data_IF_080542015359
#
_entry.id   IF_080542015359
#
_cell.length_a   1.000
_cell.length_b   1.000
_cell.length_c   1.000
_cell.angle_alpha   90.00
_cell.angle_beta   90.00
_cell.angle_gamma   90.00
#
_symmetry.space_group_name_H-M   'P 1'
#
loop_
_entity.id
_entity.type
_entity.pdbx_description
1 polymer ?
#
# COMPACT_ATOMS: atom_id res chain seq x y z
N UNK A 1 -49.85 -29.77 -37.86
CA UNK A 1 -49.83 -28.17 -36.29
C UNK A 1 -49.09 -29.10 -35.70
N UNK A 2 -47.60 -28.75 -35.90
CA UNK A 2 -46.41 -29.25 -34.85
C UNK A 2 -45.17 -28.03 -35.27
N UNK A 3 -45.12 -26.77 -35.53
CA UNK A 3 -44.15 -26.07 -35.97
C UNK A 3 -44.40 -24.57 -35.20
N UNK A 4 -45.18 -24.08 -34.10
CA UNK A 4 -45.60 -23.20 -33.32
C UNK A 4 -45.04 -22.99 -31.90
N UNK A 5 -44.50 -24.53 -31.59
CA UNK A 5 -44.10 -24.35 -30.02
C UNK A 5 -42.68 -24.39 -29.60
N UNK A 6 -41.23 -24.53 -31.11
CA UNK A 6 -40.07 -24.37 -31.00
C UNK A 6 -39.88 -22.78 -30.55
N UNK A 7 -40.11 -22.10 -31.48
CA UNK A 7 -39.82 -20.62 -31.13
C UNK A 7 -39.88 -20.09 -29.98
N UNK A 8 -40.86 -20.05 -28.88
CA UNK A 8 -40.54 -19.37 -28.04
C UNK A 8 -39.96 -20.13 -26.54
N UNK A 9 -39.29 -21.31 -27.15
CA UNK A 9 -38.40 -22.15 -25.92
C UNK A 9 -37.05 -22.12 -26.52
N UNK A 10 -36.78 -21.95 -27.63
CA UNK A 10 -35.44 -21.08 -28.04
C UNK A 10 -35.31 -19.72 -27.86
N UNK A 11 -35.96 -18.91 -27.12
CA UNK A 11 -35.83 -17.95 -27.16
C UNK A 11 -35.75 -17.55 -25.51
N UNK A 12 -36.60 -17.89 -25.12
CA UNK A 12 -36.60 -18.82 -23.36
C UNK A 12 -35.02 -19.17 -23.09
N UNK A 13 -34.68 -19.80 -24.20
CA UNK A 13 -32.82 -20.54 -23.76
C UNK A 13 -32.26 -19.52 -24.08
N UNK A 14 -32.52 -18.72 -25.22
CA UNK A 14 -31.29 -17.70 -25.20
C UNK A 14 -31.13 -16.16 -24.32
N UNK A 15 -33.03 -16.02 -23.86
CA UNK A 15 -32.63 -14.97 -22.56
C UNK A 15 -31.86 -15.81 -21.50
N UNK A 16 -32.08 -16.90 -21.09
CA UNK A 16 -31.67 -17.51 -19.88
C UNK A 16 -29.82 -17.53 -19.93
N UNK A 17 -29.12 -17.54 -21.05
CA UNK A 17 -28.10 -17.84 -21.37
C UNK A 17 -27.53 -16.30 -21.72
N UNK A 18 -28.01 -15.36 -21.86
CA UNK A 18 -27.52 -13.78 -22.18
C UNK A 18 -27.53 -13.32 -20.32
N UNK A 19 -28.53 -13.63 -19.35
CA UNK A 19 -28.95 -13.50 -18.57
C UNK A 19 -27.68 -14.08 -17.50
N UNK A 20 -27.09 -15.67 -17.83
CA UNK A 20 -26.18 -15.96 -17.05
C UNK A 20 -24.80 -15.61 -17.52
N UNK A 21 -24.53 -14.96 -18.95
CA UNK A 21 -23.23 -14.51 -19.49
C UNK A 21 -23.16 -13.12 -18.50
N UNK A 22 -24.14 -12.40 -18.31
CA UNK A 22 -24.20 -11.34 -18.04
C UNK A 22 -23.77 -10.90 -16.70
N UNK A 23 -24.77 -12.01 -15.92
CA UNK A 23 -24.39 -12.12 -14.43
C UNK A 23 -22.49 -12.68 -14.38
N UNK A 24 -22.29 -13.26 -15.24
CA UNK A 24 -20.26 -14.29 -14.81
C UNK A 24 -19.78 -12.38 -15.60
N UNK A 25 -19.90 -11.86 -16.10
CA UNK A 25 -19.04 -10.95 -17.11
C UNK A 25 -19.19 -9.36 -15.69
N UNK A 26 -20.47 -9.53 -14.80
CA UNK A 26 -20.36 -8.35 -13.88
C UNK A 26 -19.75 -8.74 -12.85
N UNK A 27 -18.78 -10.15 -12.77
CA UNK A 27 -18.10 -10.70 -11.12
C UNK A 27 -17.06 -11.00 -11.36
N UNK A 28 -16.29 -9.68 -12.24
CA UNK A 28 -15.06 -10.06 -11.91
C UNK A 28 -14.26 -8.69 -12.33
N UNK A 29 -14.62 -8.06 -11.42
CA UNK A 29 -13.78 -6.58 -10.82
C UNK A 29 -14.19 -6.18 -9.72
N UNK A 30 -12.87 -6.03 -8.69
CA UNK A 30 -12.76 -5.60 -7.31
C UNK A 30 -13.66 -6.38 -6.21
N UNK A 31 -13.47 -7.93 -6.73
CA UNK A 31 -13.63 -8.92 -5.08
C UNK A 31 -12.69 -9.61 -4.94
N UNK A 32 -11.58 -9.57 -5.63
CA UNK A 32 -10.40 -10.61 -5.12
C UNK A 32 -9.88 -10.39 -3.97
N UNK A 33 -9.89 -8.89 -3.62
CA UNK A 33 -9.34 -8.01 -2.72
C UNK A 33 -10.08 -8.40 -0.93
N UNK A 34 -11.42 -8.86 -1.53
CA UNK A 34 -12.45 -9.03 -0.29
C UNK A 34 -12.35 -10.33 0.46
N UNK A 35 -11.69 -11.20 -0.47
CA UNK A 35 -11.48 -12.67 -0.10
C UNK A 35 -10.90 -12.99 1.21
N UNK A 36 -9.82 -12.42 1.33
CA UNK A 36 -9.09 -12.47 2.99
C UNK A 36 -9.76 -11.58 4.21
N UNK A 37 -10.50 -10.42 3.67
CA UNK A 37 -11.55 -9.87 5.00
C UNK A 37 -12.39 -10.96 5.62
N UNK A 38 -12.09 -12.31 5.03
CA UNK A 38 -12.79 -13.42 6.07
C UNK A 38 -12.04 -14.00 6.87
N UNK A 39 -10.61 -13.44 7.38
CA UNK A 39 -9.60 -14.33 8.16
C UNK A 39 -10.40 -14.15 9.47
N UNK A 40 -10.10 -15.09 10.03
CA UNK A 40 -10.71 -14.77 11.43
C UNK A 40 -9.72 -13.74 12.28
N UNK A 41 -9.90 -12.96 12.95
CA UNK A 41 -9.39 -12.20 14.27
C UNK A 41 -8.52 -12.42 14.64
N UNK A 42 -6.81 -12.91 14.91
CA UNK A 42 -6.43 -13.16 15.74
C UNK A 42 -6.25 -12.97 17.36
N UNK A 43 -6.29 -14.61 17.72
CA UNK A 43 -6.22 -14.26 19.30
C UNK A 43 -5.43 -13.22 19.75
N UNK A 44 -4.45 -12.59 19.46
CA UNK A 44 -3.67 -11.63 19.74
C UNK A 44 -4.17 -10.27 18.97
N UNK A 45 -5.23 -9.86 18.58
CA UNK A 45 -5.53 -8.84 17.66
C UNK A 45 -5.35 -7.50 19.11
N UNK A 46 -5.90 -7.91 20.23
CA UNK A 46 -5.96 -6.58 21.16
C UNK A 46 -5.12 -6.83 22.12
N UNK A 47 -3.91 -7.17 21.85
CA UNK A 47 -2.46 -7.44 22.64
C UNK A 47 -2.24 -6.00 22.63
N UNK A 48 -1.49 -5.74 23.98
CA UNK A 48 -0.56 -4.35 24.08
C UNK A 48 0.89 -4.64 23.75
N UNK A 49 1.54 -4.22 22.53
CA UNK A 49 2.80 -4.72 21.89
C UNK A 49 3.25 -3.66 21.82
N UNK A 50 4.65 -3.46 21.80
CA UNK A 50 5.86 -2.40 21.64
C UNK A 50 5.69 -1.92 20.00
N UNK A 51 4.86 -2.86 19.26
CA UNK A 51 4.80 -2.40 17.48
C UNK A 51 3.35 -2.49 17.25
N UNK A 52 2.91 -1.94 16.90
CA UNK A 52 1.71 -2.17 15.64
C UNK A 52 1.77 -1.51 15.06
N UNK A 53 1.57 -1.84 13.78
CA UNK A 53 1.14 -1.88 12.53
C UNK A 53 0.36 -0.83 11.75
N UNK A 54 0.30 0.31 11.98
CA UNK A 54 -0.79 1.02 11.75
C UNK A 54 -0.76 1.80 10.26
N UNK A 55 -1.79 1.52 9.32
CA UNK A 55 -2.32 1.67 8.05
C UNK A 55 -3.10 2.97 8.51
N UNK A 56 -2.35 4.18 7.40
CA UNK A 56 -3.62 5.54 7.02
C UNK A 56 -4.54 5.21 5.78
N UNK A 57 -5.87 5.28 6.67
CA UNK A 57 -7.12 5.68 5.69
C UNK A 57 -6.95 6.77 5.46
N UNK A 58 -7.02 7.41 3.68
CA UNK A 58 -7.22 8.55 3.65
C UNK A 58 -8.37 8.94 2.29
N UNK A 59 -8.46 9.74 2.11
CA UNK A 59 -9.76 10.56 1.35
C UNK A 59 -9.21 9.77 -0.25
N UNK A 60 -9.97 9.66 -1.22
CA UNK A 60 -9.36 9.43 -2.41
C UNK A 60 -9.41 10.75 -3.48
N UNK A 61 -8.64 11.09 -4.27
CA UNK A 61 -8.47 12.14 -4.97
C UNK A 61 -9.69 11.93 -6.32
N UNK A 62 -10.43 13.38 -6.66
CA UNK A 62 -11.73 13.44 -7.15
C UNK A 62 -11.18 14.56 -8.18
N UNK A 63 -10.19 14.74 -8.42
CA UNK A 63 -9.51 15.81 -9.17
C UNK A 63 -9.86 14.89 -11.33
N UNK A 64 -9.86 13.95 -11.00
CA UNK A 64 -9.52 13.07 -12.33
C UNK A 64 -10.71 12.57 -12.75
N UNK A 65 -11.83 12.38 -11.98
CA UNK A 65 -12.81 12.05 -12.40
C UNK A 65 -13.20 10.47 -12.03
N UNK A 66 -14.46 9.74 -11.93
CA UNK A 66 -14.27 8.73 -11.32
C UNK A 66 -13.89 7.54 -13.10
N UNK A 67 -13.42 7.92 -14.18
CA UNK A 67 -12.87 7.32 -15.36
C UNK A 67 -11.10 7.29 -15.39
N UNK A 68 -10.59 8.40 -14.74
CA UNK A 68 -9.52 8.51 -15.16
C UNK A 68 -8.12 7.45 -14.88
N UNK A 69 -8.86 6.79 -13.65
CA UNK A 69 -7.80 5.62 -12.67
C UNK A 69 -8.12 4.20 -12.36
N UNK A 70 -7.71 3.34 -12.31
CA UNK A 70 -8.82 2.05 -11.92
C UNK A 70 -9.52 2.09 -10.87
N UNK A 71 -10.34 1.76 -11.16
CA UNK A 71 -11.24 1.42 -10.12
C UNK A 71 -10.56 0.21 -8.82
N UNK A 72 -10.29 0.71 -7.82
CA UNK A 72 -9.51 -0.09 -6.60
C UNK A 72 -8.69 0.28 -5.94
N UNK A 73 -7.84 1.47 -6.62
CA UNK A 73 -6.77 1.70 -6.15
C UNK A 73 -6.62 2.93 -4.83
N UNK A 74 -6.64 2.41 -3.86
CA UNK A 74 -7.11 3.62 -2.54
C UNK A 74 -6.47 2.82 -1.23
N UNK A 75 -6.47 3.57 -0.60
CA UNK A 75 -6.03 2.78 0.92
C UNK A 75 -6.29 1.29 1.09
N UNK A 76 -7.28 0.67 0.84
CA UNK A 76 -7.44 -0.64 0.98
C UNK A 76 -6.42 -2.00 0.05
N UNK A 77 -5.82 -1.23 -1.18
CA UNK A 77 -4.64 -2.20 -1.58
C UNK A 77 -4.18 -3.12 -0.94
N UNK A 78 -4.56 -4.58 -1.38
CA UNK A 78 -3.67 -5.42 -0.41
C UNK A 78 -4.54 -5.73 0.92
N UNK A 79 -4.87 -4.81 1.43
CA UNK A 79 -5.46 -5.16 2.60
C UNK A 79 -6.34 -6.14 2.92
N UNK A 80 -6.43 -7.09 3.79
CA UNK A 80 -5.32 -6.90 4.89
C UNK A 80 -4.53 -7.94 4.95
N UNK A 81 -3.91 -8.49 3.74
CA UNK A 81 -3.35 -9.81 3.30
C UNK A 81 -1.68 -9.22 3.61
N UNK A 82 -1.30 -8.59 2.99
CA UNK A 82 0.23 -7.61 2.75
C UNK A 82 0.53 -7.63 4.23
N UNK A 83 -0.48 -6.66 4.68
CA UNK A 83 -0.49 -6.08 6.08
C UNK A 83 -0.12 -7.27 7.47
N UNK A 84 -0.65 -8.54 7.29
CA UNK A 84 -0.28 -9.76 8.06
C UNK A 84 0.21 -10.61 7.65
N UNK A 85 1.03 -10.46 6.40
CA UNK A 85 2.22 -11.16 5.92
C UNK A 85 3.65 -10.64 6.13
N UNK A 86 3.34 -9.68 6.21
CA UNK A 86 4.63 -8.10 7.09
C UNK A 86 4.50 -8.81 8.31
N UNK A 87 3.63 -8.44 9.26
CA UNK A 87 3.59 -8.51 10.47
C UNK A 87 4.25 -10.09 10.98
N UNK A 88 3.84 -11.28 10.18
CA UNK A 88 4.81 -12.86 10.03
C UNK A 88 5.85 -12.33 10.43
N UNK A 89 6.29 -11.63 8.88
CA UNK A 89 8.01 -11.36 8.81
C UNK A 89 8.93 -10.97 9.78
N UNK A 90 8.00 -9.71 10.01
CA UNK A 90 8.54 -8.54 11.35
C UNK A 90 8.57 -9.63 12.76
N UNK A 91 7.58 -10.52 13.00
CA UNK A 91 7.67 -11.55 14.14
C UNK A 91 9.13 -12.49 14.41
N UNK A 92 8.76 -13.25 13.20
CA UNK A 92 10.07 -13.92 13.21
C UNK A 92 11.65 -13.37 12.68
N UNK A 93 12.06 -12.49 11.84
CA UNK A 93 12.77 -11.46 11.21
C UNK A 93 13.64 -10.37 12.15
N UNK A 94 12.38 -10.82 13.39
CA UNK A 94 13.50 -9.51 14.21
C UNK A 94 12.49 -9.72 15.73
N UNK A 95 13.42 -9.07 16.49
CA UNK A 95 12.98 -9.02 17.97
C UNK A 95 11.46 -8.36 18.34
N UNK A 96 11.48 -7.51 17.61
CA UNK A 96 10.01 -6.69 17.71
C UNK A 96 8.80 -7.60 18.70
N UNK A 97 8.32 -7.34 19.24
CA UNK A 97 7.32 -7.67 19.77
C UNK A 97 5.64 -7.21 19.37
N UNK A 98 5.42 -7.87 18.33
CA UNK A 98 4.02 -7.23 17.24
C UNK A 98 2.76 -8.29 17.81
N UNK A 99 1.88 -7.70 17.75
CA UNK A 99 0.74 -8.72 17.54
C UNK A 99 0.44 -8.80 15.55
N UNK A 100 -0.65 -9.79 15.59
CA UNK A 100 -0.37 -10.48 14.10
C UNK A 100 -1.61 -9.69 13.27
N UNK A 101 -2.27 -8.85 13.86
CA UNK A 101 -2.97 -7.90 13.28
C UNK A 101 -2.98 -6.24 12.79
N UNK A 102 -2.94 -5.44 11.89
CA UNK A 102 -2.60 -4.29 11.53
C UNK A 102 -3.72 -3.52 12.53
N UNK A 103 -3.37 -2.20 12.38
CA UNK A 103 -4.68 -0.96 12.61
C UNK A 103 -4.49 -0.37 11.94
N UNK A 104 -6.02 0.22 11.43
CA UNK A 104 -6.04 0.94 10.50
C UNK A 104 -6.64 2.48 11.07
N UNK A 105 -5.50 3.73 10.64
CA UNK A 105 -6.13 5.14 11.61
C UNK A 105 -6.39 5.80 10.70
N UNK A 106 -6.94 7.01 11.04
CA UNK A 106 -7.75 8.23 10.13
C UNK A 106 -6.74 9.39 10.85
N UNK A 107 -6.95 10.60 9.86
CA UNK A 107 -6.18 11.44 9.93
C UNK A 107 -7.65 12.71 10.52
N UNK A 108 -8.31 12.14 10.67
CA UNK A 108 -9.46 12.87 11.40
C UNK A 108 -9.82 12.65 12.62
N UNK A 109 -8.94 11.53 13.49
CA UNK A 109 -9.41 11.45 14.93
C UNK A 109 -7.76 11.34 15.18
N UNK A 110 -7.37 11.63 16.66
CA UNK A 110 -6.04 11.47 17.33
C UNK A 110 -5.33 10.22 17.49
N UNK A 111 -6.23 9.22 17.06
CA UNK A 111 -5.85 7.88 17.27
C UNK A 111 -4.57 7.82 16.63
N UNK A 112 -4.53 8.35 15.48
CA UNK A 112 -2.93 8.31 14.88
C UNK A 112 -1.73 8.59 15.78
N UNK A 113 -1.96 9.51 17.32
CA UNK A 113 -1.01 9.37 18.06
C UNK A 113 -0.13 8.52 18.70
N UNK A 114 -1.54 7.27 18.47
CA UNK A 114 -0.97 6.30 19.29
C UNK A 114 -0.16 5.60 18.90
N UNK A 115 0.39 5.67 17.69
CA UNK A 115 1.33 4.85 16.82
C UNK A 115 2.17 5.71 16.14
N UNK A 116 3.48 5.04 16.94
CA UNK A 116 5.18 5.56 16.03
C UNK A 116 5.69 5.57 14.60
N UNK A 117 4.72 4.81 14.17
CA UNK A 117 5.11 4.51 12.54
C UNK A 117 3.80 3.98 11.73
N UNK A 118 3.63 4.56 10.49
CA UNK A 118 2.01 4.75 10.02
C UNK A 118 2.97 4.45 8.31
N UNK A 119 1.62 3.30 8.08
CA UNK A 119 2.14 2.76 6.19
C UNK A 119 1.05 3.78 5.56
N UNK A 120 0.99 4.22 4.48
CA UNK A 120 -0.06 4.58 3.29
C UNK A 120 0.61 4.27 2.00
N UNK A 121 -0.79 3.29 1.61
CA UNK A 121 -0.25 2.82 0.18
C UNK A 121 -1.04 3.70 -1.19
N UNK A 122 -0.67 3.67 -2.46
CA UNK A 122 -1.07 4.21 -3.56
C UNK A 122 -1.49 5.56 -2.86
N UNK A 123 -0.43 6.37 -2.38
CA UNK A 123 -1.04 7.79 -2.26
C UNK A 123 -0.51 8.79 -3.39
N UNK A 124 -0.25 8.11 -4.45
CA UNK A 124 -0.71 8.95 -5.92
C UNK A 124 -2.02 9.00 -6.08
N UNK A 125 -2.93 8.47 -5.17
CA UNK A 125 -4.33 8.81 -5.14
C UNK A 125 -5.06 9.20 -4.09
N UNK A 126 -4.22 9.81 -3.23
CA UNK A 126 -4.63 10.33 -1.85
C UNK A 126 -5.14 12.15 -1.86
N UNK A 127 -5.98 12.58 -1.57
CA UNK A 127 -6.51 14.04 -1.36
C UNK A 127 -6.70 14.53 0.14
N UNK A 128 -5.57 14.87 0.48
CA UNK A 128 -6.04 15.37 2.20
C UNK A 128 -6.06 16.81 2.11
N UNK A 129 -7.22 17.10 3.50
CA UNK A 129 -8.02 18.28 3.58
C UNK A 129 -6.37 19.33 4.38
N UNK A 130 -6.91 20.32 4.38
CA UNK A 130 -5.66 21.31 5.15
C UNK A 130 -5.50 20.65 6.56
N UNK A 131 -6.75 20.44 6.96
CA UNK A 131 -6.63 20.01 8.44
C UNK A 131 -6.24 18.45 8.82
N UNK A 132 -6.16 17.69 7.73
CA UNK A 132 -5.64 16.60 7.63
C UNK A 132 -4.05 16.63 7.54
N UNK A 133 -3.97 17.44 6.57
CA UNK A 133 -2.67 17.51 6.08
C UNK A 133 -1.58 18.33 7.58
N UNK A 134 -2.52 19.38 8.30
CA UNK A 134 -1.46 19.93 9.56
C UNK A 134 -1.72 19.11 10.40
N UNK A 135 -2.99 17.89 11.00
CA UNK A 135 -2.54 16.94 11.87
C UNK A 135 -1.54 15.81 11.41
N UNK A 136 -1.78 15.26 10.29
CA UNK A 136 -0.53 15.19 9.98
C UNK A 136 1.26 15.55 10.23
N UNK A 137 1.05 16.62 9.64
CA UNK A 137 2.57 17.17 9.81
C UNK A 137 2.53 17.44 11.54
N UNK A 138 2.16 17.29 12.38
CA UNK A 138 1.58 17.61 13.84
C UNK A 138 2.21 15.94 14.13
N UNK A 139 1.58 15.16 14.18
CA UNK A 139 2.18 13.88 14.05
C UNK A 139 3.89 13.63 13.93
N UNK A 140 3.87 13.76 12.47
CA UNK A 140 5.23 13.81 12.16
C UNK A 140 6.17 14.49 13.21
N UNK A 141 5.98 15.67 13.16
CA UNK A 141 6.80 16.76 13.95
C UNK A 141 6.99 16.48 15.70
N UNK A 142 5.58 15.71 15.95
CA UNK A 142 6.21 15.09 17.21
C UNK A 142 6.82 13.93 17.28
N UNK A 143 7.46 13.35 16.62
CA UNK A 143 8.51 12.22 16.68
C UNK A 143 7.60 10.57 15.34
N UNK A 144 6.46 10.60 15.08
CA UNK A 144 5.46 9.79 13.99
C UNK A 144 6.87 9.65 12.77
N UNK A 145 6.39 8.57 12.19
CA UNK A 145 7.19 8.63 11.29
C UNK A 145 5.97 8.07 9.83
N UNK A 146 6.26 8.13 8.99
CA UNK A 146 5.40 7.57 7.87
C UNK A 146 5.85 7.10 6.38
N UNK A 147 5.63 6.07 5.82
CA UNK A 147 6.39 4.97 4.96
C UNK A 147 4.98 5.26 4.06
N UNK A 148 5.75 5.57 2.76
CA UNK A 148 4.51 5.84 1.48
C UNK A 148 4.86 4.91 0.47
N UNK A 149 3.82 4.11 -0.09
CA UNK A 149 4.48 2.84 -1.32
C UNK A 149 3.16 2.68 -2.01
N UNK A 150 3.27 2.11 -3.29
CA UNK A 150 2.95 1.66 -4.35
C UNK A 150 1.79 2.76 -5.09
N UNK A 151 2.97 3.78 -5.64
CA UNK A 151 2.63 4.71 -6.41
C UNK A 151 3.56 5.13 -7.89
N UNK A 152 3.30 5.22 -9.04
CA UNK A 152 3.72 5.51 -10.41
C UNK A 152 3.78 6.35 -10.72
N UNK A 153 5.12 6.79 -11.79
CA UNK A 153 5.49 7.72 -12.79
C UNK A 153 4.62 9.04 -11.82
N UNK A 154 4.64 9.59 -13.51
CA UNK A 154 4.88 11.60 -13.13
C UNK A 154 3.40 11.84 -12.73
N UNK A 155 2.35 10.99 -13.07
CA UNK A 155 0.86 11.98 -12.89
C UNK A 155 0.60 10.84 -11.64
N UNK A 156 0.60 10.40 -10.91
CA UNK A 156 0.49 10.13 -9.48
C UNK A 156 1.62 10.57 -8.15
N UNK A 157 2.73 10.76 -8.65
CA UNK A 157 3.63 11.56 -8.29
C UNK A 157 3.27 13.15 -7.54
N UNK A 158 2.53 13.68 -8.91
CA UNK A 158 1.93 14.65 -8.34
C UNK A 158 0.78 14.72 -8.27
N UNK A 159 -0.14 13.76 -8.09
CA UNK A 159 -0.94 14.28 -7.15
C UNK A 159 -0.64 13.44 -5.42
N UNK A 160 0.28 13.14 -5.35
CA UNK A 160 1.31 12.60 -4.20
C UNK A 160 1.47 13.95 -3.41
N UNK A 161 2.22 15.26 -4.61
CA UNK A 161 2.91 16.35 -4.10
C UNK A 161 2.30 17.40 -3.68
N UNK A 162 0.59 17.15 -4.30
CA UNK A 162 -0.65 17.78 -4.26
C UNK A 162 -0.73 18.17 -2.69
N UNK A 163 -0.76 16.81 -2.01
CA UNK A 163 -1.34 16.99 -1.00
C UNK A 163 0.07 16.89 0.67
N UNK A 164 1.52 16.05 -0.40
CA UNK A 164 2.74 16.56 0.68
C UNK A 164 2.83 17.44 0.80
N UNK A 165 2.80 18.74 -0.18
CA UNK A 165 3.40 20.53 -0.12
C UNK A 165 2.39 20.72 1.05
N UNK A 166 1.15 20.39 1.18
CA UNK A 166 0.39 20.71 2.30
C UNK A 166 0.83 20.89 4.02
N UNK A 167 1.07 19.59 3.70
CA UNK A 167 2.33 18.61 5.25
C UNK A 167 3.49 19.58 5.36
N UNK A 168 4.17 19.56 4.04
CA UNK A 168 5.90 20.81 4.28
C UNK A 168 6.06 21.32 2.99
N UNK A 169 5.62 22.45 3.53
CA UNK A 169 5.59 23.65 2.12
C UNK A 169 7.04 24.00 2.40
N UNK A 170 7.75 23.86 3.59
CA UNK A 170 8.88 24.52 4.08
C UNK A 170 10.36 23.54 4.32
N UNK A 171 9.49 22.06 3.63
CA UNK A 171 11.23 21.08 3.52
C UNK A 171 10.91 20.17 2.51
N UNK A 172 11.88 20.05 1.70
CA UNK A 172 12.04 19.56 0.73
C UNK A 172 11.91 18.07 0.66
N UNK A 173 11.37 17.39 -0.64
CA UNK A 173 12.28 15.66 -0.85
C UNK A 173 13.14 15.50 -1.54
N UNK A 174 13.93 14.79 -1.14
CA UNK A 174 15.03 14.50 -1.52
C UNK A 174 15.78 13.16 -1.50
N UNK A 175 16.50 12.52 -2.65
CA UNK A 175 16.64 11.14 -2.46
C UNK A 175 17.53 10.73 -1.39
N UNK A 176 17.38 9.78 -0.62
CA UNK A 176 18.37 9.05 0.38
C UNK A 176 19.70 8.76 0.27
N UNK A 177 20.80 9.40 0.66
CA UNK A 177 21.96 8.82 0.67
C UNK A 177 22.21 6.94 1.01
N UNK A 178 23.13 6.53 0.19
CA UNK A 178 23.57 5.42 0.01
C UNK A 178 24.07 4.64 1.75
N UNK A 179 24.67 5.54 1.96
CA UNK A 179 25.07 5.61 3.50
C UNK A 179 24.22 6.04 4.98
N UNK A 180 22.61 6.24 4.33
CA UNK A 180 21.86 6.97 5.57
C UNK A 180 21.71 5.65 6.22
N UNK A 181 21.32 5.91 7.78
CA UNK A 181 20.93 4.56 8.93
C UNK A 181 20.01 3.84 8.20
N UNK A 182 18.59 4.61 7.68
CA UNK A 182 17.69 4.14 7.28
C UNK A 182 18.20 2.56 6.54
N UNK A 183 18.75 2.48 5.77
CA UNK A 183 19.89 1.31 5.08
C UNK A 183 20.77 0.56 5.51
N UNK A 184 20.76 0.85 7.13
CA UNK A 184 21.71 0.01 7.32
C UNK A 184 21.42 -0.21 9.17
N UNK A 185 20.21 0.17 9.68
CA UNK A 185 19.91 -0.39 10.94
C UNK A 185 19.89 -1.71 11.15
N UNK A 186 19.25 -2.60 10.91
CA UNK A 186 19.42 -4.07 10.72
C UNK A 186 20.25 -4.65 9.25
N UNK A 187 19.57 -4.73 8.72
CA UNK A 187 20.09 -5.58 6.84
C UNK A 187 21.23 -4.06 6.29
N UNK A 188 21.90 -4.45 5.57
CA UNK A 188 22.67 -3.50 4.93
C UNK A 188 21.54 -3.88 3.49
N UNK A 189 21.64 -2.76 2.43
CA UNK A 189 20.44 -2.62 1.97
C UNK A 189 21.41 -1.92 0.50
N UNK A 190 23.04 -2.46 0.29
CA UNK A 190 23.61 -1.82 -1.01
C UNK A 190 23.16 -1.98 -2.14
N UNK A 191 22.06 -3.25 -2.46
CA UNK A 191 21.72 -3.30 -3.65
C UNK A 191 19.78 -3.56 -3.77
N UNK A 192 19.49 -2.53 -3.80
CA UNK A 192 18.43 -2.03 -3.94
C UNK A 192 18.05 -1.99 -5.12
N UNK A 193 17.09 -3.41 -5.81
CA UNK A 193 16.54 -2.89 -7.07
C UNK A 193 14.80 -2.22 -6.45
N UNK A 194 14.62 -2.19 -8.13
CA UNK A 194 12.69 -1.39 -8.40
C UNK A 194 12.42 -3.13 -7.88
N UNK A 195 11.28 -2.83 -7.18
CA UNK A 195 10.22 -4.07 -6.42
C UNK A 195 8.95 -4.10 -7.47
N UNK A 196 8.63 -4.74 -8.23
CA UNK A 196 7.29 -4.71 -8.94
C UNK A 196 6.13 -5.24 -8.13
N UNK A 197 5.14 -4.66 -8.58
CA UNK A 197 3.81 -5.16 -8.60
C UNK A 197 4.09 -6.35 -9.34
N UNK A 198 2.65 -7.38 -8.89
CA UNK A 198 2.93 -8.72 -10.02
C UNK A 198 1.53 -8.38 -10.80
N UNK A 199 1.08 -7.84 -10.88
CA UNK A 199 0.92 -7.01 -12.54
C UNK A 199 1.61 -6.62 -13.24
N UNK A 200 2.80 -6.12 -12.94
CA UNK A 200 3.98 -5.83 -13.78
C UNK A 200 4.70 -6.45 -14.35
N UNK A 201 5.05 -7.90 -13.32
CA UNK A 201 5.33 -8.80 -13.54
C UNK A 201 4.98 -9.82 -14.81
N UNK A 202 3.16 -9.73 -14.38
CA UNK A 202 2.59 -10.69 -15.60
C UNK A 202 2.93 -10.25 -16.82
N UNK A 203 3.44 -8.93 -17.23
CA UNK A 203 3.65 -8.04 -18.34
C UNK A 203 5.20 -8.51 -18.89
N UNK A 204 5.79 -8.75 -18.06
CA UNK A 204 7.36 -9.28 -18.19
C UNK A 204 7.89 -7.84 -17.89
N UNK A 205 7.40 -6.54 -17.04
CA UNK A 205 8.39 -5.92 -16.72
C UNK A 205 8.24 -5.55 -15.43
N UNK A 206 9.08 -4.31 -14.67
CA UNK A 206 9.50 -3.86 -13.26
C UNK A 206 8.83 -2.94 -12.91
N UNK A 207 7.94 -2.43 -14.00
CA UNK A 207 7.73 -0.96 -13.15
C UNK A 207 6.16 -0.68 -13.84
N UNK A 208 5.51 0.35 -13.64
CA UNK A 208 4.16 0.51 -13.83
C UNK A 208 4.34 1.92 -14.50
N UNK A 209 3.50 2.23 -15.35
CA UNK A 209 2.98 3.64 -16.12
C UNK A 209 4.51 3.95 -16.55
N UNK A 210 4.75 5.29 -16.39
CA UNK A 210 6.26 5.89 -16.69
C UNK A 210 7.32 5.57 -15.58
N UNK A 211 6.80 4.86 -14.59
CA UNK A 211 7.69 4.82 -13.04
C UNK A 211 9.01 3.93 -13.75
N UNK A 212 9.52 3.90 -14.66
CA UNK A 212 10.96 3.00 -15.16
C UNK A 212 12.25 3.01 -13.91
N UNK A 213 12.09 4.11 -13.47
CA UNK A 213 12.81 4.20 -12.37
C UNK A 213 12.85 4.21 -10.96
N UNK A 214 13.16 3.30 -10.15
CA UNK A 214 12.89 3.42 -8.52
C UNK A 214 13.56 4.28 -8.03
N UNK A 215 12.70 5.33 -7.04
CA UNK A 215 12.95 6.56 -6.45
C UNK A 215 13.55 6.26 -4.53
N UNK A 216 14.12 6.15 -3.63
CA UNK A 216 14.25 6.21 -2.61
C UNK A 216 14.65 7.34 -1.97
N UNK A 217 13.43 8.09 -1.70
CA UNK A 217 13.23 9.48 -0.95
C UNK A 217 12.57 9.60 0.21
N UNK A 218 13.33 10.99 0.77
CA UNK A 218 12.52 11.05 2.21
C UNK A 218 12.06 12.78 2.64
N UNK A 219 11.53 13.23 3.07
CA UNK A 219 11.63 14.35 4.02
C UNK A 219 12.26 14.24 5.40
N UNK A 220 13.13 14.86 5.66
CA UNK A 220 13.93 14.83 7.00
C UNK A 220 13.50 15.82 7.78
N UNK A 221 13.58 15.97 9.13
CA UNK A 221 13.15 17.18 10.48
C UNK A 221 14.50 17.66 10.15
N UNK A 222 14.53 18.98 11.40
CA UNK A 222 15.50 19.94 11.49
C UNK A 222 16.51 19.00 12.54
N UNK A 223 16.79 17.62 13.01
CA UNK A 223 17.45 17.02 13.36
C UNK A 223 18.18 15.92 12.45
N UNK A 224 17.98 16.14 10.96
CA UNK A 224 18.56 14.89 10.48
C UNK A 224 17.75 13.73 10.52
N UNK A 225 16.58 13.89 10.90
CA UNK A 225 15.88 12.37 11.05
C UNK A 225 15.03 12.26 9.59
N UNK A 226 14.67 10.85 9.56
CA UNK A 226 13.86 10.96 8.28
C UNK A 226 12.42 10.39 9.05
N UNK A 227 11.67 11.40 8.92
CA UNK A 227 10.25 11.40 9.15
C UNK A 227 9.07 10.72 8.06
N UNK A 228 9.43 11.06 6.98
CA UNK A 228 8.51 10.28 5.79
C UNK A 228 9.46 9.82 4.60
N UNK A 229 9.64 8.15 4.66
CA UNK A 229 10.10 7.96 3.53
C UNK A 229 9.05 7.36 2.37
N UNK A 230 9.72 7.50 1.21
CA UNK A 230 8.73 7.68 0.18
C UNK A 230 9.28 6.66 -0.70
N UNK A 231 8.94 5.39 -1.49
CA UNK A 231 8.93 4.13 -2.19
C UNK A 231 8.66 4.25 -3.24
N UNK A 232 9.28 5.32 -3.70
CA UNK A 232 8.16 6.14 -5.93
C UNK A 232 8.35 4.95 -6.40
N UNK A 233 7.72 4.50 -7.47
CA UNK A 233 7.71 3.37 -8.15
C UNK A 233 7.99 1.99 -8.03
N UNK A 234 7.72 1.82 -6.85
CA UNK A 234 7.81 0.65 -6.35
C UNK A 234 6.53 -0.20 -5.74
N UNK A 235 6.23 -1.42 -5.42
CA UNK A 235 5.05 -2.01 -4.83
C UNK A 235 5.66 -3.08 -3.79
N UNK A 236 6.08 -2.29 -2.54
CA UNK A 236 6.64 -3.48 -1.57
C UNK A 236 5.62 -3.97 -1.06
N UNK A 237 3.27 -3.55 -1.14
CA UNK A 237 2.44 -4.24 -0.65
C UNK A 237 2.33 -5.20 -1.73
N UNK A 238 2.66 -5.40 -2.35
CA UNK A 238 2.61 -6.99 -3.58
C UNK A 238 3.36 -7.68 -3.09
N UNK A 239 4.33 -7.26 -2.78
CA UNK A 239 5.61 -8.22 -2.59
C UNK A 239 5.99 -8.72 -1.84
N UNK A 240 5.13 -8.21 -0.47
CA UNK A 240 4.72 -9.07 0.94
C UNK A 240 3.10 -9.73 0.40
N UNK A 241 2.04 -9.47 -0.11
CA UNK A 241 1.00 -10.19 -0.44
C UNK A 241 1.31 -11.37 -0.99
N UNK A 242 2.26 -11.38 -1.92
CA UNK A 242 2.21 -12.63 -3.13
C UNK A 242 3.58 -13.44 -2.65
N UNK A 243 4.26 -13.22 -1.41
CA UNK A 243 5.63 -13.90 -0.91
C UNK A 243 5.35 -15.55 -0.74
N UNK A 244 4.09 -15.59 -0.57
CA UNK A 244 3.84 -17.06 -0.02
C UNK A 244 3.78 -17.85 -1.65
N UNK A 245 3.43 -16.78 -3.14
CA UNK A 245 3.04 -17.23 -4.15
C UNK A 245 4.70 -17.67 -4.99
N UNK A 246 4.48 -19.01 -5.43
CA UNK A 246 5.79 -19.31 -6.65
C UNK A 246 5.44 -18.29 -7.57
N UNK A 247 4.91 -17.65 -8.16
CA UNK A 247 4.13 -17.05 -9.09
C UNK A 247 4.99 -15.41 -8.96
N UNK A 248 5.37 -14.93 -7.72
CA UNK A 248 6.35 -13.88 -7.19
C UNK A 248 7.60 -14.55 -6.84
N UNK A 249 8.65 -13.45 -7.73
CA UNK A 249 10.25 -14.06 -7.11
C UNK A 249 10.78 -13.55 -5.81
N UNK A 250 10.96 -14.70 -5.04
CA UNK A 250 11.44 -14.59 -3.97
C UNK A 250 12.69 -13.46 -3.63
N UNK A 251 13.18 -13.36 -4.16
CA UNK A 251 14.51 -12.22 -4.52
C UNK A 251 13.84 -10.97 -4.13
N UNK A 252 12.69 -10.53 -4.68
CA UNK A 252 11.95 -9.07 -5.11
C UNK A 252 11.55 -9.08 -3.43
N UNK A 253 10.40 -10.05 -2.70
CA UNK A 253 9.70 -10.46 -1.94
C UNK A 253 10.90 -10.05 -0.27
N UNK A 254 11.74 -10.90 -0.39
CA UNK A 254 13.06 -10.76 0.45
C UNK A 254 13.11 -9.88 0.81
N UNK A 255 14.04 -8.69 -0.48
CA UNK A 255 14.04 -7.43 -0.41
C UNK A 255 13.27 -6.56 0.26
N UNK A 256 12.06 -6.90 0.06
CA UNK A 256 10.65 -5.66 0.31
C UNK A 256 10.71 -6.58 1.97
N UNK A 257 11.01 -7.57 2.06
CA UNK A 257 10.55 -7.41 3.86
C UNK A 257 11.80 -6.92 4.64
N UNK A 258 13.10 -6.79 3.86
CA UNK A 258 14.28 -6.45 4.55
C UNK A 258 14.35 -4.60 4.71
N UNK A 259 13.63 -3.94 3.56
CA UNK A 259 13.39 -2.50 3.74
C UNK A 259 12.33 -2.84 4.95
N UNK A 260 11.14 -3.49 4.89
CA UNK A 260 9.87 -2.97 5.32
C UNK A 260 10.76 -2.96 6.99
N UNK A 261 11.80 -3.89 7.43
CA UNK A 261 12.15 -3.77 9.11
C UNK A 261 13.26 -3.10 9.29
N UNK A 262 13.72 -2.65 8.00
CA UNK A 262 14.94 -1.78 8.50
C UNK A 262 14.24 -0.07 8.67
N UNK A 263 12.88 -0.04 7.66
CA UNK A 263 12.55 1.50 8.07
C UNK A 263 11.02 1.57 9.82
N UNK A 264 10.81 -0.01 9.52
CA UNK A 264 10.26 -0.16 11.37
C UNK A 264 11.34 0.03 12.14
N UNK A 265 12.74 -0.58 12.13
CA UNK A 265 13.67 -0.05 13.12
C UNK A 265 13.98 1.33 13.39
N UNK A 266 14.47 2.23 12.39
CA UNK A 266 14.61 3.11 11.91
C UNK A 266 13.53 3.91 12.54
N UNK A 267 12.10 4.01 12.26
CA UNK A 267 11.29 5.00 12.86
C UNK A 267 10.86 4.93 14.61
N UNK A 268 11.26 3.52 14.80
CA UNK A 268 11.29 3.19 16.49
C UNK A 268 12.23 3.54 17.33
N UNK A 269 13.27 3.83 16.74
CA UNK A 269 15.02 3.78 17.34
C UNK A 269 15.20 5.48 17.02
N UNK A 270 14.60 6.29 16.01
CA UNK A 270 15.43 7.77 15.66
C UNK A 270 14.29 8.36 15.63
#
# INVERSE_FOLDING_TARGET
MRRSLLLPAAILLLGVTVTYAWQRRGGRSGFSDLEDNWAPIPADANEKTEFVWARLRYPDFTGWGRRGFGYGRSWTTDYPKNDRLLLQAVRRLSRIHARSMEQVVDLDSDDIFNYPFVYAVEVGHWELSDEQAKKLREYLDRGGFLMVDDFHGTLEWQVFMLSLSKVFPDRPVVDIEEKDAIFHVLYDLDQRVQIPGIAALRFGVTYEQDGVVPRWRAIYDDKGRIVVAICHNMDLGDAWEWADRPEYPEHYASLAFRIAINYIIYGMTH
#
